data_IF_321643094843
#
_entry.id   IF_321643094843
#
_cell.length_a   1.000
_cell.length_b   1.000
_cell.length_c   1.000
_cell.angle_alpha   90.00
_cell.angle_beta   90.00
_cell.angle_gamma   90.00
#
_symmetry.space_group_name_H-M   'P 1'
#
loop_
_entity.id
_entity.type
_entity.pdbx_description
1 polymer ?
#
# COMPACT_ATOMS: atom_id res chain seq x y z
N UNK A 1 -10.57 -41.20 -13.52
CA UNK A 1 -9.68 -39.82 -13.96
C UNK A 1 -11.59 -39.27 -13.34
N UNK A 2 -11.38 -38.53 -12.38
CA UNK A 2 -12.26 -37.78 -11.38
C UNK A 2 -12.71 -36.70 -11.46
N UNK A 3 -14.00 -36.50 -11.69
CA UNK A 3 -13.99 -34.58 -12.57
C UNK A 3 -14.28 -34.07 -11.34
N UNK A 4 -13.30 -33.53 -10.62
CA UNK A 4 -13.34 -33.03 -8.98
C UNK A 4 -14.26 -31.48 -9.08
N UNK A 5 -14.11 -30.85 -10.13
CA UNK A 5 -15.19 -29.69 -10.21
C UNK A 5 -15.18 -28.98 -12.15
N UNK A 6 -15.86 -28.23 -12.36
CA UNK A 6 -14.93 -27.71 -13.49
C UNK A 6 -13.79 -26.90 -13.96
N UNK A 7 -13.12 -27.57 -14.59
CA UNK A 7 -11.65 -27.71 -14.40
C UNK A 7 -10.88 -27.87 -13.94
N UNK A 8 -10.98 -29.02 -13.20
CA UNK A 8 -10.12 -29.79 -12.68
C UNK A 8 -10.31 -30.87 -12.80
N UNK A 9 -9.11 -31.77 -13.16
CA UNK A 9 -9.07 -33.43 -12.88
C UNK A 9 -7.77 -33.99 -12.20
N UNK A 10 -8.70 -35.00 -11.51
CA UNK A 10 -7.70 -35.65 -10.26
C UNK A 10 -7.57 -37.31 -10.79
N UNK A 11 -6.22 -37.55 -11.19
CA UNK A 11 -5.71 -39.30 -11.03
C UNK A 11 -5.54 -39.09 -9.16
N UNK A 12 -6.11 -39.72 -8.47
CA UNK A 12 -5.98 -40.26 -7.27
C UNK A 12 -6.10 -41.81 -7.43
N UNK A 13 -4.85 -42.14 -7.12
CA UNK A 13 -4.79 -43.45 -6.61
C UNK A 13 -4.62 -43.84 -4.69
N UNK A 14 -4.72 -44.88 -4.07
CA UNK A 14 -4.76 -45.19 -2.79
C UNK A 14 -3.58 -46.27 -2.60
N UNK A 15 -3.04 -45.52 -1.66
CA UNK A 15 -2.06 -46.82 -1.40
C UNK A 15 -2.61 -48.23 -0.85
N UNK A 16 -1.79 -49.08 -1.46
CA UNK A 16 -2.62 -51.01 -1.02
C UNK A 16 -1.56 -51.41 -1.00
N UNK A 17 -1.28 -51.62 0.82
CA UNK A 17 -0.62 -52.45 0.60
C UNK A 17 -1.19 -53.98 1.28
N UNK A 18 -0.63 -54.77 1.21
CA UNK A 18 -0.25 -56.05 1.18
C UNK A 18 0.63 -56.65 2.16
N UNK A 19 0.49 -56.55 3.51
CA UNK A 19 1.70 -56.95 4.31
C UNK A 19 2.05 -58.65 4.85
N UNK A 20 3.10 -58.91 4.93
CA UNK A 20 3.09 -60.53 5.72
C UNK A 20 4.02 -60.18 7.16
N UNK A 21 4.04 -61.14 8.16
CA UNK A 21 4.30 -61.29 8.91
C UNK A 21 5.95 -61.06 9.40
N UNK A 22 5.98 -59.67 9.98
CA UNK A 22 7.83 -59.14 10.60
C UNK A 22 8.35 -58.58 9.35
N UNK A 23 7.74 -57.80 8.56
CA UNK A 23 8.21 -57.31 7.54
C UNK A 23 7.62 -55.29 7.68
N UNK A 24 8.20 -55.11 7.07
CA UNK A 24 8.05 -53.74 7.38
C UNK A 24 8.13 -53.18 5.33
N UNK A 25 7.01 -53.26 5.19
CA UNK A 25 6.44 -52.57 4.15
C UNK A 25 6.20 -50.95 3.38
N UNK A 26 6.99 -49.96 2.84
CA UNK A 26 6.65 -48.86 2.22
C UNK A 26 6.01 -49.09 1.00
N UNK A 27 4.74 -48.11 0.73
CA UNK A 27 4.66 -48.13 -1.03
C UNK A 27 4.58 -46.33 -1.24
N UNK A 28 4.67 -45.96 -2.02
CA UNK A 28 4.76 -44.61 -2.46
C UNK A 28 3.51 -44.18 -3.45
N UNK A 29 2.80 -43.51 -3.42
CA UNK A 29 1.56 -43.16 -4.23
C UNK A 29 2.20 -41.75 -4.70
N UNK A 30 1.88 -41.49 -5.78
CA UNK A 30 1.97 -40.09 -6.57
C UNK A 30 0.55 -39.65 -7.32
N UNK A 31 0.58 -38.91 -6.58
CA UNK A 31 -1.62 -38.32 -7.23
C UNK A 31 -1.14 -37.12 -8.10
N UNK A 32 -1.88 -37.15 -9.51
CA UNK A 32 -1.81 -36.46 -10.52
C UNK A 32 -3.00 -35.12 -10.20
N UNK A 33 -2.84 -33.93 -10.53
CA UNK A 33 -3.87 -32.94 -10.37
C UNK A 33 -3.88 -31.80 -11.51
N UNK A 34 -4.50 -31.54 -12.03
CA UNK A 34 -4.46 -30.37 -12.97
C UNK A 34 -5.60 -29.54 -12.60
N UNK A 35 -5.49 -28.28 -12.47
CA UNK A 35 -6.48 -27.12 -11.92
C UNK A 35 -6.02 -26.16 -12.68
N UNK A 36 -7.30 -25.27 -13.65
CA UNK A 36 -6.96 -24.19 -14.13
C UNK A 36 -6.58 -22.79 -13.10
N UNK A 37 -5.63 -22.06 -13.06
CA UNK A 37 -4.97 -21.19 -12.24
C UNK A 37 -4.93 -19.46 -13.06
N UNK A 38 -5.15 -18.60 -12.52
CA UNK A 38 -4.82 -17.15 -13.05
C UNK A 38 -3.40 -16.69 -12.67
N UNK A 39 -2.81 -16.28 -14.16
CA UNK A 39 -1.71 -15.39 -14.26
C UNK A 39 -2.04 -14.89 -14.45
N UNK A 40 -1.03 -13.28 -14.01
CA UNK A 40 -1.34 -11.42 -13.83
C UNK A 40 -0.02 -11.55 -14.30
N UNK A 41 0.38 -10.36 -15.45
CA UNK A 41 1.40 -9.43 -16.05
C UNK A 41 1.12 -8.17 -16.31
N UNK A 42 2.35 -7.48 -15.46
CA UNK A 42 1.75 -5.42 -15.82
C UNK A 42 1.71 -5.53 -17.55
N UNK A 43 3.44 -5.95 -17.61
CA UNK A 43 3.89 -5.99 -19.14
C UNK A 43 4.48 -7.47 -19.42
N UNK A 44 4.70 -7.07 -20.96
CA UNK A 44 4.93 -8.32 -22.08
C UNK A 44 6.65 -9.08 -21.09
N UNK A 45 7.51 -8.27 -20.68
CA UNK A 45 8.56 -8.70 -19.94
C UNK A 45 8.36 -8.64 -18.69
N UNK A 46 7.66 -8.43 -17.52
CA UNK A 46 7.58 -8.10 -16.02
C UNK A 46 7.25 -9.64 -15.44
N UNK A 47 7.84 -9.52 -14.59
CA UNK A 47 7.69 -10.52 -13.71
C UNK A 47 5.76 -11.41 -13.66
N UNK A 48 5.72 -12.40 -13.69
CA UNK A 48 4.48 -13.02 -13.96
C UNK A 48 3.69 -13.36 -12.78
N UNK A 49 2.88 -12.78 -12.13
CA UNK A 49 2.34 -13.45 -10.43
C UNK A 49 1.63 -14.34 -10.89
N UNK A 50 2.21 -15.71 -10.00
CA UNK A 50 1.34 -16.95 -9.98
C UNK A 50 0.64 -17.25 -8.98
N UNK A 51 0.62 -18.53 -8.70
CA UNK A 51 -0.19 -19.13 -7.53
C UNK A 51 1.21 -19.96 -6.71
N UNK A 52 2.32 -19.73 -7.27
CA UNK A 52 3.36 -20.32 -6.95
C UNK A 52 4.51 -19.45 -6.63
N UNK A 53 3.92 -17.58 -6.58
CA UNK A 53 5.01 -16.07 -6.59
C UNK A 53 5.43 -16.32 -7.94
N UNK A 54 6.59 -15.29 -7.48
CA UNK A 54 6.49 -14.64 -8.74
C UNK A 54 7.51 -15.30 -9.61
N UNK A 55 7.31 -15.08 -11.18
CA UNK A 55 8.08 -16.11 -12.25
C UNK A 55 8.51 -15.37 -12.90
N UNK A 56 10.08 -15.77 -13.45
CA UNK A 56 10.42 -14.42 -14.87
C UNK A 56 9.86 -14.71 -15.61
N UNK A 57 9.59 -13.13 -16.34
CA UNK A 57 8.47 -12.71 -17.58
C UNK A 57 9.36 -13.18 -19.14
N UNK A 58 10.51 -13.89 -18.74
CA UNK A 58 11.27 -13.92 -20.28
C UNK A 58 10.86 -15.45 -20.48
N UNK A 59 10.02 -16.14 -19.81
CA UNK A 59 9.74 -17.73 -19.94
C UNK A 59 8.59 -17.64 -20.77
N UNK A 60 8.42 -18.36 -21.72
CA UNK A 60 7.53 -18.74 -22.18
C UNK A 60 6.67 -20.17 -22.56
N UNK A 61 5.23 -20.05 -22.46
CA UNK A 61 4.46 -21.49 -22.26
C UNK A 61 4.22 -22.20 -21.05
N UNK A 62 5.67 -22.48 -20.73
CA UNK A 62 5.36 -23.54 -19.19
C UNK A 62 6.57 -22.83 -18.48
N UNK A 63 5.90 -22.90 -17.19
CA UNK A 63 7.56 -22.72 -15.87
C UNK A 63 6.65 -24.14 -14.76
N UNK A 64 8.16 -24.64 -14.47
CA UNK A 64 8.56 -25.23 -13.65
C UNK A 64 8.83 -25.30 -12.21
N UNK A 65 8.17 -25.39 -11.05
CA UNK A 65 8.89 -25.36 -9.68
C UNK A 65 8.06 -26.94 -8.71
N UNK A 66 9.56 -27.68 -8.74
CA UNK A 66 9.29 -28.83 -7.69
C UNK A 66 8.40 -29.53 -8.86
N UNK A 67 7.33 -30.53 -8.57
CA UNK A 67 6.11 -31.24 -9.14
C UNK A 67 5.04 -30.28 -9.21
N UNK A 68 5.55 -29.21 -9.69
CA UNK A 68 4.20 -28.39 -10.10
C UNK A 68 4.52 -27.37 -11.18
N UNK A 69 3.87 -28.05 -12.36
CA UNK A 69 4.10 -27.16 -13.43
C UNK A 69 3.26 -26.24 -14.21
N UNK A 70 3.21 -25.27 -14.19
CA UNK A 70 2.43 -24.54 -15.12
C UNK A 70 2.60 -24.07 -16.32
N UNK A 71 1.15 -24.09 -17.24
CA UNK A 71 1.64 -24.05 -18.64
C UNK A 71 0.26 -23.00 -19.44
N UNK A 72 0.95 -22.42 -19.46
CA UNK A 72 -0.27 -20.72 -20.81
C UNK A 72 0.11 -20.78 -21.85
N UNK A 73 -0.74 -20.24 -22.81
CA UNK A 73 -0.68 -19.89 -24.31
C UNK A 73 -1.08 -18.32 -24.31
N UNK A 74 0.04 -17.50 -24.83
CA UNK A 74 -0.30 -16.21 -25.48
C UNK A 74 -1.49 -15.87 -25.71
N UNK A 75 -2.32 -16.79 -26.49
CA UNK A 75 -3.33 -16.75 -27.75
C UNK A 75 -4.49 -16.70 -26.56
N UNK A 76 -4.21 -16.89 -25.77
CA UNK A 76 -5.66 -16.81 -24.35
C UNK A 76 -5.30 -15.44 -23.56
N UNK A 77 -4.06 -14.69 -23.22
CA UNK A 77 -3.76 -13.59 -23.26
C UNK A 77 -4.38 -12.60 -23.15
N UNK A 78 -5.93 -12.21 -22.23
CA UNK A 78 -6.69 -10.93 -22.22
C UNK A 78 -5.79 -9.44 -21.48
N UNK A 79 -5.08 -9.02 -23.13
CA UNK A 79 -4.65 -7.59 -22.31
C UNK A 79 -5.99 -6.92 -21.40
N UNK A 80 -6.11 -6.46 -20.41
CA UNK A 80 -6.97 -5.84 -19.63
C UNK A 80 -6.13 -4.33 -19.75
N UNK A 81 -7.12 -3.16 -20.12
CA UNK A 81 -6.45 -2.01 -19.96
C UNK A 81 -5.68 -1.46 -18.67
N UNK A 82 -5.11 -1.01 -18.72
CA UNK A 82 -4.46 0.09 -17.29
C UNK A 82 -5.71 0.84 -16.81
N UNK A 83 -5.89 0.64 -15.57
CA UNK A 83 -7.33 0.38 -14.54
C UNK A 83 -6.38 1.08 -13.79
N UNK A 84 -7.03 2.64 -13.56
CA UNK A 84 -6.99 3.09 -12.34
C UNK A 84 -7.69 2.67 -10.76
N UNK A 85 -7.26 2.35 -9.82
CA UNK A 85 -8.44 1.52 -9.01
C UNK A 85 -8.18 2.85 -7.84
N UNK A 86 -9.39 3.46 -7.45
CA UNK A 86 -9.44 4.23 -5.98
C UNK A 86 -9.26 3.53 -4.55
N UNK A 87 -8.47 3.54 -4.24
CA UNK A 87 -7.45 2.53 -2.97
C UNK A 87 -8.34 3.38 -1.48
N UNK A 88 -8.47 4.85 -1.64
CA UNK A 88 -9.06 5.51 -0.44
C UNK A 88 -9.67 7.01 -0.90
N UNK A 89 -10.60 7.27 -0.66
CA UNK A 89 -11.20 8.64 -0.52
C UNK A 89 -11.95 9.78 0.31
N UNK A 90 -10.90 10.71 1.10
CA UNK A 90 -11.33 11.43 2.08
C UNK A 90 -10.90 12.73 2.13
N UNK A 91 -11.04 13.87 2.80
CA UNK A 91 -10.83 15.34 3.47
C UNK A 91 -9.47 15.59 3.89
N UNK A 92 -8.75 15.88 3.91
CA UNK A 92 -7.63 16.31 4.51
C UNK A 92 -7.26 17.64 4.34
N UNK A 93 -6.28 17.99 5.63
CA UNK A 93 -5.29 19.29 5.58
C UNK A 93 -4.13 19.42 4.86
N UNK A 94 -4.10 20.41 3.83
CA UNK A 94 -3.14 20.13 2.94
C UNK A 94 -1.90 21.65 3.74
N UNK A 95 -0.61 20.77 4.31
CA UNK A 95 0.63 21.69 4.46
C UNK A 95 1.54 21.94 3.34
N UNK A 96 1.53 23.56 3.45
CA UNK A 96 3.07 23.51 2.14
C UNK A 96 4.35 22.98 3.24
N UNK A 97 5.03 22.63 2.57
CA UNK A 97 6.81 21.55 2.88
C UNK A 97 7.73 23.21 2.65
N UNK A 98 8.29 23.23 3.23
CA UNK A 98 9.63 24.47 2.78
C UNK A 98 10.22 24.34 1.47
N UNK A 99 9.89 23.60 0.31
CA UNK A 99 10.02 23.29 -0.77
C UNK A 99 8.79 23.43 -1.21
N UNK A 100 8.09 24.68 -2.44
CA UNK A 100 7.04 24.66 -3.21
C UNK A 100 6.25 23.71 -4.14
N UNK A 101 7.41 22.75 -4.54
CA UNK A 101 7.40 21.27 -5.11
C UNK A 101 6.85 20.05 -4.59
N UNK A 102 7.02 20.17 -2.89
CA UNK A 102 6.31 19.44 -2.03
C UNK A 102 5.18 19.29 -0.90
N UNK A 103 4.30 18.54 -1.22
CA UNK A 103 3.11 18.90 -0.58
C UNK A 103 2.61 17.75 0.84
N UNK A 104 2.19 17.96 2.23
CA UNK A 104 1.90 17.48 2.58
C UNK A 104 0.02 16.99 3.14
N UNK A 105 -0.37 16.04 2.59
CA UNK A 105 -1.58 15.81 2.86
C UNK A 105 -2.15 15.19 4.34
N UNK A 106 -2.98 15.48 5.32
CA UNK A 106 -3.12 15.03 6.48
C UNK A 106 -4.18 14.71 7.07
N UNK A 107 -4.96 13.33 6.89
CA UNK A 107 -6.70 13.26 7.49
C UNK A 107 -6.66 12.82 8.80
N UNK A 108 -6.88 14.18 9.74
CA UNK A 108 -7.06 13.70 11.13
C UNK A 108 -7.77 12.44 11.15
N UNK A 109 -9.12 12.39 10.90
CA UNK A 109 -10.68 11.59 11.14
C UNK A 109 -9.70 9.83 10.70
N UNK A 110 -9.40 10.26 9.92
CA UNK A 110 -9.00 8.54 8.84
C UNK A 110 -7.63 7.83 9.26
N UNK A 111 -6.68 9.26 10.01
CA UNK A 111 -5.51 9.35 10.85
C UNK A 111 -4.04 8.51 9.18
N UNK A 112 -4.62 9.12 8.73
CA UNK A 112 -3.52 9.24 7.34
C UNK A 112 -2.84 10.41 6.73
N UNK A 113 -1.74 9.95 6.47
CA UNK A 113 -0.51 11.47 6.15
C UNK A 113 0.04 10.59 4.64
N UNK A 114 -0.03 11.35 3.98
CA UNK A 114 0.62 11.07 2.66
C UNK A 114 1.78 12.71 2.13
N UNK A 115 2.95 12.45 2.00
CA UNK A 115 3.52 13.40 1.08
C UNK A 115 3.52 13.44 -0.15
N UNK A 116 3.36 14.62 -1.28
CA UNK A 116 3.01 14.45 -2.84
C UNK A 116 4.13 15.45 -3.42
N UNK A 117 4.53 15.04 -4.48
CA UNK A 117 5.18 15.76 -5.68
C UNK A 117 4.01 16.89 -6.18
N UNK A 118 4.19 17.82 -6.37
CA UNK A 118 3.35 18.76 -7.26
C UNK A 118 4.16 18.66 -9.13
N UNK A 119 4.49 17.34 -9.43
CA UNK A 119 5.03 17.21 -10.52
C UNK A 119 3.82 16.02 -10.94
N UNK A 120 3.52 16.33 -12.48
CA UNK A 120 2.18 15.05 -13.11
C UNK A 120 2.96 14.22 -13.44
N UNK A 121 2.28 12.94 -12.35
CA UNK A 121 2.66 11.74 -12.93
C UNK A 121 1.61 11.42 -14.24
N UNK A 122 2.41 11.01 -15.13
CA UNK A 122 1.30 9.98 -16.27
C UNK A 122 0.96 8.29 -15.67
N UNK A 123 0.09 8.53 -15.22
CA UNK A 123 -0.86 6.89 -15.08
C UNK A 123 -1.43 6.53 -16.30
N UNK A 124 -0.86 5.16 -17.06
CA UNK A 124 -1.85 4.63 -17.34
C UNK A 124 -1.62 5.31 -19.31
N UNK A 125 -0.79 6.27 -19.53
CA UNK A 125 -0.38 6.43 -20.37
C UNK A 125 -1.13 7.68 -21.27
N UNK A 126 -2.28 7.90 -20.57
CA UNK A 126 -3.27 8.59 -21.08
C UNK A 126 -3.49 9.94 -20.44
N UNK A 127 -3.25 10.88 -21.31
CA UNK A 127 -3.91 11.69 -21.97
C UNK A 127 -4.87 13.11 -20.91
N UNK A 128 -4.44 13.38 -19.03
CA UNK A 128 -5.04 14.42 -18.78
C UNK A 128 -4.17 14.04 -17.72
N UNK A 129 -2.82 14.96 -17.99
CA UNK A 129 -1.29 15.07 -17.20
C UNK A 129 -1.74 15.71 -15.60
N UNK A 130 -2.61 16.16 -15.28
CA UNK A 130 -3.04 17.92 -14.42
C UNK A 130 -3.35 17.21 -13.12
N UNK A 131 -3.74 16.14 -12.73
CA UNK A 131 -4.60 15.69 -11.85
C UNK A 131 -3.29 14.59 -11.05
N UNK A 132 -2.86 14.36 -11.29
CA UNK A 132 -2.22 13.12 -10.81
C UNK A 132 -0.75 13.11 -10.23
N UNK A 133 -0.49 13.17 -9.00
CA UNK A 133 0.82 13.34 -8.71
C UNK A 133 1.17 12.17 -7.84
N UNK A 134 2.47 12.01 -7.50
CA UNK A 134 3.63 10.88 -7.33
C UNK A 134 3.33 11.20 -5.43
N UNK A 135 2.88 9.80 -4.64
CA UNK A 135 3.14 10.10 -3.41
C UNK A 135 4.57 9.15 -3.33
N UNK A 136 5.61 10.70 -2.17
CA UNK A 136 6.85 10.24 -1.65
C UNK A 136 6.49 8.74 -0.98
N UNK A 137 8.06 7.88 -1.22
CA UNK A 137 8.07 6.69 -0.57
C UNK A 137 6.64 5.41 -0.94
N UNK A 138 5.99 5.76 -1.72
CA UNK A 138 5.23 4.82 -2.12
C UNK A 138 5.61 4.83 -3.84
N UNK A 139 5.71 3.22 -4.28
CA UNK A 139 5.61 2.67 -5.91
C UNK A 139 4.49 3.12 -6.42
N UNK A 140 4.20 3.22 -7.26
CA UNK A 140 3.00 3.23 -8.48
C UNK A 140 1.51 3.78 -7.23
N UNK A 141 1.49 4.79 -6.30
CA UNK A 141 0.65 5.32 -5.60
C UNK A 141 0.63 6.69 -5.99
N UNK A 142 -0.52 7.58 -6.61
CA UNK A 142 -0.63 8.50 -7.32
C UNK A 142 -1.81 9.24 -6.21
N UNK A 143 -1.50 10.55 -6.04
CA UNK A 143 -2.70 11.12 -4.94
C UNK A 143 -3.50 12.06 -6.46
N UNK A 144 -4.70 12.54 -6.53
CA UNK A 144 -5.52 13.51 -6.60
C UNK A 144 -5.67 14.27 -5.75
N UNK A 145 -5.67 15.31 -5.78
CA UNK A 145 -6.18 16.77 -4.84
C UNK A 145 -6.23 17.61 -5.43
N UNK A 146 -8.19 17.71 -5.11
CA UNK A 146 -8.86 18.94 -5.49
C UNK A 146 -8.92 19.61 -4.44
N UNK A 147 -8.31 21.14 -4.18
CA UNK A 147 -8.60 22.46 -3.48
C UNK A 147 -10.05 22.60 -3.42
N UNK A 148 -10.58 22.37 -1.97
CA UNK A 148 -12.00 22.96 -1.55
C UNK A 148 -12.41 24.52 -1.63
N UNK A 149 -13.08 25.21 -2.19
CA UNK A 149 -13.24 26.20 -2.51
C UNK A 149 -12.98 26.95 -1.11
N UNK A 150 -12.52 28.09 -0.74
CA UNK A 150 -12.73 28.89 0.27
C UNK A 150 -13.64 29.37 0.67
N UNK A 151 -14.73 29.32 1.71
CA UNK A 151 -15.66 29.99 2.60
C UNK A 151 -16.46 29.13 3.28
N UNK A 152 -16.95 29.01 4.29
CA UNK A 152 -17.70 28.95 5.33
C UNK A 152 -18.66 27.64 4.81
N UNK A 153 -19.09 27.03 6.57
CA UNK A 153 -19.93 25.70 6.64
C UNK A 153 -19.16 24.67 6.33
N UNK A 154 -18.47 24.16 7.18
CA UNK A 154 -18.07 22.30 7.02
C UNK A 154 -19.12 21.83 7.35
N UNK A 155 -20.38 21.19 6.03
CA UNK A 155 -21.17 20.68 5.75
C UNK A 155 -20.39 19.23 5.14
N UNK A 156 -20.49 18.22 5.93
CA UNK A 156 -19.65 16.94 6.07
C UNK A 156 -20.29 16.74 4.30
N UNK A 157 -19.34 16.70 2.67
CA UNK A 157 -19.74 16.12 1.77
C UNK A 157 -19.09 14.90 2.21
N UNK A 158 -20.30 13.77 2.80
CA UNK A 158 -19.85 12.24 2.90
C UNK A 158 -20.32 11.71 1.60
N UNK A 159 -18.97 11.30 0.60
CA UNK A 159 -18.96 10.40 -0.49
C UNK A 159 -20.04 9.24 -0.59
N UNK A 160 -20.89 9.39 -1.23
CA UNK A 160 -21.52 8.00 -1.74
C UNK A 160 -21.03 6.56 -1.88
N UNK A 161 -20.58 5.87 -1.63
CA UNK A 161 -20.33 4.48 -1.65
C UNK A 161 -21.30 3.70 -2.57
N UNK A 162 -21.47 3.86 -4.14
CA UNK A 162 -22.26 2.37 -4.48
C UNK A 162 -21.64 2.28 -5.84
N UNK A 163 -20.42 1.49 -5.60
CA UNK A 163 -19.82 0.49 -6.63
C UNK A 163 -18.28 0.43 -6.38
N UNK A 164 -18.50 -1.00 -5.34
CA UNK A 164 -16.86 -1.37 -5.28
C UNK A 164 -17.31 -2.88 -4.61
N UNK A 165 -17.65 -4.16 -5.12
CA UNK A 165 -18.29 -5.37 -4.13
C UNK A 165 -17.37 -6.44 -5.28
N UNK A 166 -16.86 -6.28 -6.32
CA UNK A 166 -16.04 -7.70 -7.08
C UNK A 166 -14.81 -7.77 -7.76
N UNK A 167 -13.84 -7.23 -6.88
CA UNK A 167 -12.59 -7.29 -6.59
C UNK A 167 -11.21 -7.64 -5.21
N UNK A 168 -11.81 -8.23 -4.63
CA UNK A 168 -11.58 -8.25 -2.93
C UNK A 168 -10.19 -9.11 -2.75
N UNK A 169 -9.36 -10.16 -3.86
CA UNK A 169 -8.69 -10.92 -2.67
C UNK A 169 -7.07 -10.47 -3.23
N UNK A 170 -6.68 -10.04 -4.35
CA UNK A 170 -5.57 -9.94 -4.42
C UNK A 170 -5.11 -7.97 -4.06
N UNK A 171 -6.31 -7.79 -4.00
CA UNK A 171 -6.83 -5.80 -3.84
C UNK A 171 -6.16 -5.53 -2.39
N UNK A 172 -6.84 -6.15 -1.47
CA UNK A 172 -7.01 -5.92 0.10
C UNK A 172 -5.73 -5.84 0.82
N UNK A 173 -4.73 -6.48 0.13
CA UNK A 173 -3.50 -6.36 0.69
C UNK A 173 -2.60 -5.36 0.71
N UNK A 174 -2.98 -5.07 -0.88
CA UNK A 174 -2.13 -3.57 -1.13
C UNK A 174 -2.83 -2.33 -0.91
N UNK A 175 -4.09 -2.61 -0.42
CA UNK A 175 -4.72 -1.46 0.74
C UNK A 175 -4.76 -1.23 1.49
N UNK A 176 -4.35 -2.42 2.67
CA UNK A 176 -3.76 -2.49 3.69
C UNK A 176 -2.81 -2.15 4.17
N UNK A 177 -1.34 -2.49 2.93
CA UNK A 177 -0.19 -1.99 3.04
C UNK A 177 0.02 -0.74 2.69
N UNK A 178 -1.08 -0.06 2.34
CA UNK A 178 -1.07 1.48 2.04
C UNK A 178 -1.16 2.67 3.68
N UNK A 179 -2.54 1.98 3.69
CA UNK A 179 -3.61 1.92 4.62
C UNK A 179 -2.41 2.48 6.15
N UNK A 180 -1.45 1.01 6.04
CA UNK A 180 -0.50 1.10 7.48
C UNK A 180 0.48 2.16 7.44
N UNK A 181 1.39 2.37 5.80
CA UNK A 181 2.08 2.94 5.79
C UNK A 181 1.66 4.16 5.74
N UNK A 182 0.97 4.93 5.14
CA UNK A 182 0.56 6.13 5.70
C UNK A 182 -0.15 6.43 7.25
N UNK A 183 -0.80 5.77 7.95
CA UNK A 183 -0.74 5.48 9.15
C UNK A 183 0.15 5.74 10.09
N UNK A 184 1.20 5.04 9.89
CA UNK A 184 2.64 5.28 10.63
C UNK A 184 3.83 6.42 10.02
N UNK A 185 2.89 6.74 9.24
CA UNK A 185 3.51 8.22 8.99
C UNK A 185 3.04 9.24 9.84
N UNK A 186 1.68 9.02 9.81
CA UNK A 186 0.89 9.65 10.45
C UNK A 186 1.06 10.60 11.90
N UNK A 187 1.32 9.16 12.56
CA UNK A 187 1.27 8.95 14.29
C UNK A 187 3.08 9.51 14.19
N UNK A 188 4.34 9.08 13.54
CA UNK A 188 5.45 9.19 13.66
C UNK A 188 5.71 10.86 13.69
N UNK A 189 4.95 11.37 12.19
CA UNK A 189 5.32 13.01 12.69
C UNK A 189 4.24 13.81 13.13
N UNK A 190 3.04 13.09 13.81
CA UNK A 190 2.14 13.63 14.78
C UNK A 190 3.09 14.25 16.35
N UNK A 191 3.81 13.02 16.60
CA UNK A 191 4.50 12.69 17.82
C UNK A 191 5.78 13.98 17.53
N UNK A 192 6.42 13.99 16.42
CA UNK A 192 7.59 14.86 16.21
C UNK A 192 7.03 16.31 15.88
N UNK A 193 5.94 16.87 15.73
CA UNK A 193 5.18 18.31 15.83
C UNK A 193 4.90 18.37 17.03
N UNK A 194 4.57 17.59 17.64
CA UNK A 194 4.23 18.29 19.48
C UNK A 194 5.49 17.73 20.05
N UNK A 195 6.39 17.21 19.84
CA UNK A 195 7.65 17.04 20.42
C UNK A 195 8.62 18.59 20.02
N UNK A 196 8.69 19.30 18.84
CA UNK A 196 9.35 20.10 18.16
C UNK A 196 8.34 21.07 19.03
N UNK A 197 6.80 21.13 18.80
CA UNK A 197 6.45 22.54 19.74
C UNK A 197 6.94 22.65 21.16
N UNK A 198 6.77 21.43 21.89
CA UNK A 198 7.25 21.40 23.23
C UNK A 198 8.09 22.05 23.92
N UNK A 199 9.41 21.48 22.33
CA UNK A 199 10.63 21.98 22.92
C UNK A 199 11.07 23.84 22.70
N UNK A 200 10.11 23.98 21.54
CA UNK A 200 10.06 25.21 21.29
C UNK A 200 9.68 26.27 22.45
N UNK A 201 8.09 25.71 22.91
CA UNK A 201 7.62 26.55 24.39
C UNK A 201 8.56 26.04 25.44
N UNK A 202 9.33 25.18 25.98
CA UNK A 202 10.41 24.56 27.04
C UNK A 202 11.38 25.86 26.55
N UNK A 203 11.99 26.50 25.39
CA UNK A 203 13.40 27.48 25.17
C UNK A 203 12.76 28.57 25.38
N UNK A 204 11.92 29.24 24.75
CA UNK A 204 11.14 30.05 25.64
C UNK A 204 10.65 30.83 26.45
N UNK A 205 10.15 29.93 27.11
CA UNK A 205 10.39 29.96 28.88
C UNK A 205 11.57 30.17 29.64
N UNK A 206 12.43 29.55 28.68
CA UNK A 206 13.48 29.00 29.72
C UNK A 206 14.24 30.41 29.52
N UNK A 207 14.19 31.06 28.22
CA UNK A 207 14.11 32.49 27.95
C UNK A 207 13.80 33.41 28.61
N UNK A 208 12.60 33.39 28.83
CA UNK A 208 11.62 34.31 29.84
C UNK A 208 12.34 34.35 31.06
N UNK A 209 11.99 33.16 31.64
CA UNK A 209 12.92 33.18 33.30
C UNK A 209 13.91 33.34 33.29
N UNK A 210 15.10 33.40 32.58
CA UNK A 210 16.26 33.74 32.58
C UNK A 210 16.34 35.79 32.67
N UNK A 211 15.34 36.12 31.53
CA UNK A 211 15.29 37.27 31.60
C UNK A 211 14.77 38.27 33.16
N UNK A 212 13.73 37.70 33.11
CA UNK A 212 13.04 37.55 34.67
C UNK A 212 13.83 38.09 35.86
N UNK A 213 14.79 36.71 35.52
CA UNK A 213 16.08 36.28 36.68
C UNK A 213 16.91 37.54 36.63
N UNK A 214 17.23 38.19 35.83
CA UNK A 214 18.23 39.24 35.84
C UNK A 214 17.67 40.39 35.93
N UNK A 215 16.79 41.07 35.64
CA UNK A 215 15.75 41.85 35.94
C UNK A 215 15.30 42.16 37.77
N UNK A 216 15.09 41.10 38.03
CA UNK A 216 15.05 40.95 39.74
C UNK A 216 16.70 40.78 40.43
N UNK A 217 17.90 40.13 39.77
CA UNK A 217 19.03 40.24 40.28
C UNK A 217 19.60 42.29 39.90
N UNK A 218 19.00 43.09 38.94
CA UNK A 218 19.51 44.35 39.08
C UNK A 218 18.54 45.10 39.71
N UNK A 219 17.28 44.68 40.07
CA UNK A 219 16.62 45.58 40.50
C UNK A 219 17.06 45.34 42.59
N UNK A 220 17.38 44.11 42.19
CA UNK A 220 17.61 43.87 43.54
C UNK A 220 19.15 44.71 44.05
N UNK A 221 19.98 44.44 43.17
CA UNK A 221 21.12 45.63 43.66
C UNK A 221 21.38 46.72 43.44
N UNK A 222 20.35 47.82 42.67
CA UNK A 222 20.38 48.84 42.88
C UNK A 222 19.51 49.59 44.44
N UNK A 223 18.97 48.49 45.26
CA UNK A 223 18.38 48.81 46.36
C UNK A 223 18.91 48.59 47.83
N UNK A 224 20.04 48.18 47.99
CA UNK A 224 21.31 47.88 48.53
C UNK A 224 22.60 48.54 48.98
N UNK A 225 22.09 49.76 48.40
CA UNK A 225 23.41 50.59 48.07
C UNK A 225 23.21 51.81 48.90
#
# INVERSE_FOLDING_TARGET
MDITGPNSFALEGHPFVETSWLRTATEKMTNCRLEEVTLQSECPNCTISSPLGDIPGAINDSFKHDLVTLVWDDSWKEAKPCELRVIEKGMGVKYSTENDTTFRIRDPIQQLDFIYSMINSSVCGEGNLTSYHPVLGMERVVIAVQEAAKVTDLVEMRPNNTDAVAKMALSELTRVEIEYASHTQYIRDFAMDISNHLAREIRNLQCESRKTAYHAATTTAQYDG
#
